data_IF_645458557662
#
_entry.id   IF_645458557662
#
_cell.length_a   1.000
_cell.length_b   1.000
_cell.length_c   1.000
_cell.angle_alpha   90.00
_cell.angle_beta   90.00
_cell.angle_gamma   90.00
#
_symmetry.space_group_name_H-M   'P 1'
#
loop_
_entity.id
_entity.type
_entity.pdbx_description
1 polymer ?
#
# COMPACT_ATOMS: atom_id res chain seq x y z
N UNK A 1 -13.14 -9.47 14.41
CA UNK A 1 -12.14 -9.48 13.27
C UNK A 1 -10.72 -8.76 13.45
N UNK A 2 -9.83 -9.51 13.33
CA UNK A 2 -8.43 -8.25 13.56
C UNK A 2 -8.04 -8.30 11.95
N UNK A 3 -8.21 -6.95 11.12
CA UNK A 3 -7.31 -6.47 10.13
C UNK A 3 -6.11 -5.67 10.19
N UNK A 4 -5.57 -6.45 9.39
CA UNK A 4 -3.81 -5.90 9.16
C UNK A 4 -3.58 -5.62 7.75
N UNK A 5 -2.55 -4.31 7.95
CA UNK A 5 -2.09 -3.77 7.26
C UNK A 5 -0.72 -3.89 6.97
N UNK A 6 -0.30 -4.37 5.80
CA UNK A 6 1.19 -4.69 5.82
C UNK A 6 1.69 -3.17 3.88
N UNK A 7 2.40 -2.43 4.85
CA UNK A 7 2.92 -1.38 4.26
C UNK A 7 4.40 -0.99 4.04
N UNK A 8 4.88 -0.32 3.17
CA UNK A 8 6.26 -0.39 3.51
C UNK A 8 6.73 0.36 1.74
N UNK A 9 8.01 0.51 1.51
CA UNK A 9 8.18 0.97 0.00
C UNK A 9 8.27 -0.60 -0.99
N UNK A 10 8.51 0.17 -2.05
CA UNK A 10 8.29 -0.91 -3.15
C UNK A 10 9.24 -1.70 -3.58
N UNK A 11 9.50 -2.86 -3.65
CA UNK A 11 10.50 -3.75 -3.32
C UNK A 11 11.71 -4.03 -2.21
N UNK A 12 10.87 -3.62 -1.06
CA UNK A 12 11.19 -4.32 0.84
C UNK A 12 10.68 -5.69 0.36
N UNK A 13 9.93 -6.57 0.15
CA UNK A 13 9.61 -7.93 0.20
C UNK A 13 8.45 -8.20 0.38
N UNK A 14 7.50 -7.09 0.69
CA UNK A 14 6.27 -7.58 0.90
C UNK A 14 5.43 -8.24 0.74
N UNK A 15 5.91 -8.80 -0.58
CA UNK A 15 4.97 -9.98 -1.27
C UNK A 15 5.22 -11.20 -1.32
N UNK A 16 6.66 -11.51 -0.69
CA UNK A 16 7.21 -12.67 0.09
C UNK A 16 6.85 -12.75 1.43
N UNK A 17 6.86 -11.99 2.21
CA UNK A 17 6.35 -11.64 3.45
C UNK A 17 5.12 -11.94 3.47
N UNK A 18 3.98 -11.98 2.68
CA UNK A 18 2.50 -12.20 2.47
C UNK A 18 3.10 -13.32 2.04
N UNK A 19 3.17 -14.31 0.96
CA UNK A 19 2.87 -15.58 0.57
C UNK A 19 4.09 -16.13 1.86
N UNK A 20 4.74 -16.01 2.55
CA UNK A 20 5.12 -16.64 3.82
C UNK A 20 4.25 -16.52 5.18
N UNK A 21 3.54 -15.39 5.10
CA UNK A 21 1.72 -15.60 6.26
C UNK A 21 1.12 -16.27 5.64
N UNK A 22 0.63 -16.24 4.10
CA UNK A 22 -0.62 -17.76 3.55
C UNK A 22 0.02 -19.21 3.84
N UNK A 23 0.89 -19.10 3.73
CA UNK A 23 1.67 -20.73 4.19
C UNK A 23 1.77 -21.13 5.70
N UNK A 24 1.45 -20.23 6.28
CA UNK A 24 1.57 -20.24 8.08
C UNK A 24 0.24 -20.41 8.72
N UNK A 25 -0.70 -19.57 7.82
CA UNK A 25 -1.80 -19.20 8.50
C UNK A 25 -2.77 -19.60 7.97
N UNK A 26 -2.48 -20.78 6.21
CA UNK A 26 -3.48 -21.55 5.68
C UNK A 26 -4.96 -20.64 5.41
N UNK A 27 -5.95 -21.96 5.50
CA UNK A 27 -7.26 -20.94 4.92
C UNK A 27 -8.27 -20.15 5.47
N UNK A 28 -7.68 -19.19 7.28
CA UNK A 28 -8.18 -18.38 7.99
C UNK A 28 -7.84 -17.08 7.14
N UNK A 29 -6.81 -16.80 6.16
CA UNK A 29 -6.70 -15.66 5.84
C UNK A 29 -6.63 -15.33 4.51
N UNK A 30 -7.75 -13.96 4.61
CA UNK A 30 -8.20 -13.71 3.23
C UNK A 30 -7.11 -12.06 2.90
N UNK A 31 -6.61 -12.05 1.73
CA UNK A 31 -5.85 -11.05 1.25
C UNK A 31 -5.91 -9.86 0.44
N UNK A 32 -6.37 -8.91 0.38
CA UNK A 32 -6.90 -7.68 -0.23
C UNK A 32 -6.22 -7.25 -0.41
N UNK A 33 -5.49 -6.90 -1.92
CA UNK A 33 -4.62 -6.35 -2.65
C UNK A 33 -5.14 -5.13 -3.20
N UNK A 34 -4.71 -3.48 -2.62
CA UNK A 34 -5.50 -2.73 -3.17
C UNK A 34 -5.27 -2.37 -4.65
N UNK A 35 -4.25 -2.53 -5.02
CA UNK A 35 -3.40 -2.66 -6.31
C UNK A 35 -4.28 -3.14 -7.36
N UNK A 36 -4.81 -4.92 -7.36
CA UNK A 36 -5.31 -5.90 -7.53
C UNK A 36 -6.76 -5.35 -7.90
N UNK A 37 -7.58 -4.40 -6.98
CA UNK A 37 -8.60 -3.85 -6.88
C UNK A 37 -8.66 -3.09 -7.97
N UNK A 38 -7.61 -2.14 -8.06
CA UNK A 38 -7.45 -1.02 -9.10
C UNK A 38 -7.28 -1.47 -10.50
N UNK A 39 -6.52 -2.64 -10.88
CA UNK A 39 -6.51 -3.07 -11.85
C UNK A 39 -7.71 -3.42 -12.41
N UNK A 40 -8.24 -4.21 -11.28
CA UNK A 40 -10.18 -4.82 -11.82
C UNK A 40 -10.91 -3.45 -12.00
N UNK A 41 -10.98 -2.60 -11.41
CA UNK A 41 -11.87 -1.83 -12.05
C UNK A 41 -11.42 -0.77 -13.65
N UNK A 42 -10.44 -1.01 -13.75
CA UNK A 42 -9.45 -0.56 -15.02
C UNK A 42 -10.28 -1.14 -15.93
N UNK A 43 -10.14 -2.91 -15.80
CA UNK A 43 -10.08 -4.03 -16.48
C UNK A 43 -11.98 -3.77 -16.73
N UNK A 44 -12.69 -3.81 -16.23
CA UNK A 44 -14.38 -3.20 -16.36
C UNK A 44 -14.16 -1.63 -16.78
N UNK A 45 -13.45 -1.08 -17.21
CA UNK A 45 -13.72 0.35 -17.24
C UNK A 45 -14.81 0.63 -16.53
N UNK A 46 -14.28 0.81 -15.37
CA UNK A 46 -15.13 1.54 -13.85
C UNK A 46 -15.00 3.22 -14.54
N UNK A 47 -16.17 4.13 -14.91
CA UNK A 47 -15.85 5.34 -15.16
C UNK A 47 -15.03 5.89 -14.42
N UNK A 48 -14.90 5.71 -13.14
CA UNK A 48 -14.21 6.89 -12.21
C UNK A 48 -13.16 6.69 -12.17
N UNK A 49 -11.92 5.16 -12.79
CA UNK A 49 -11.11 4.47 -12.73
C UNK A 49 -10.43 5.23 -14.17
N UNK A 50 -11.64 5.37 -14.69
CA UNK A 50 -11.48 5.63 -16.47
C UNK A 50 -10.76 6.94 -16.40
N UNK A 51 -11.35 7.74 -16.02
CA UNK A 51 -11.32 9.73 -15.75
C UNK A 51 -10.09 9.60 -14.91
N UNK A 52 -9.72 9.54 -13.99
CA UNK A 52 -8.75 9.49 -12.84
C UNK A 52 -7.08 8.63 -14.10
N UNK A 53 -6.94 7.43 -14.68
CA UNK A 53 -6.18 7.52 -15.94
C UNK A 53 -6.03 8.16 -16.95
N UNK A 54 -7.34 8.74 -17.49
CA UNK A 54 -6.99 9.75 -18.13
C UNK A 54 -6.61 10.86 -18.07
N UNK A 55 -6.73 11.18 -16.93
CA UNK A 55 -6.20 12.56 -16.19
C UNK A 55 -4.51 12.74 -15.96
N UNK A 56 -4.21 11.05 -15.47
CA UNK A 56 -2.93 11.32 -15.06
C UNK A 56 -2.35 10.91 -16.36
N UNK A 57 -2.34 10.56 -17.67
CA UNK A 57 -2.26 10.23 -18.75
C UNK A 57 -1.54 11.84 -19.65
N UNK A 58 -3.28 12.59 -19.21
CA UNK A 58 -3.00 14.28 -20.50
C UNK A 58 -2.06 14.97 -19.39
N UNK A 59 -2.28 15.27 -18.62
CA UNK A 59 -1.47 16.78 -17.69
C UNK A 59 -0.41 16.74 -17.12
N UNK A 60 0.61 17.40 -17.30
CA UNK A 60 1.49 18.46 -16.70
C UNK A 60 0.85 18.90 -15.40
N UNK A 61 -0.10 18.01 -14.44
CA UNK A 61 -0.27 18.14 -13.03
C UNK A 61 0.83 18.91 -12.14
N UNK A 62 0.11 20.08 -11.35
CA UNK A 62 1.10 20.18 -9.92
C UNK A 62 0.96 19.45 -9.39
N UNK A 63 1.98 19.08 -8.24
CA UNK A 63 1.86 18.02 -6.96
C UNK A 63 1.06 18.06 -6.41
N UNK A 64 -0.21 19.00 -5.78
CA UNK A 64 -1.12 19.64 -4.91
C UNK A 64 -2.37 18.56 -5.53
N UNK A 65 -2.19 19.05 -6.94
CA UNK A 65 -3.46 18.38 -7.77
C UNK A 65 -3.20 16.50 -7.95
N UNK A 66 -1.79 16.51 -7.82
CA UNK A 66 -1.88 14.78 -8.41
C UNK A 66 -2.18 14.26 -7.10
N UNK A 67 -1.77 14.77 -6.09
CA UNK A 67 -2.13 14.28 -4.31
C UNK A 67 -3.86 14.16 -4.19
N UNK A 68 -4.43 15.34 -4.49
CA UNK A 68 -5.77 15.21 -4.39
C UNK A 68 -6.05 14.12 -5.57
N UNK A 69 -5.79 14.36 -6.65
CA UNK A 69 -6.62 12.89 -7.47
C UNK A 69 -5.76 11.55 -6.75
N UNK A 70 -5.08 11.27 -6.44
CA UNK A 70 -4.65 10.42 -5.98
C UNK A 70 -5.16 9.88 -4.61
N UNK A 71 -5.28 10.90 -3.63
CA UNK A 71 -6.45 10.94 -2.38
C UNK A 71 -7.67 10.30 -2.79
N UNK A 72 -8.14 10.60 -3.59
CA UNK A 72 -9.55 10.90 -4.13
C UNK A 72 -9.67 9.31 -4.64
N UNK A 73 -8.74 8.87 -5.94
CA UNK A 73 -9.09 7.97 -6.08
C UNK A 73 -8.53 6.83 -4.85
N UNK A 74 -7.89 6.53 -3.84
CA UNK A 74 -7.52 5.84 -3.02
C UNK A 74 -8.82 5.50 -2.20
N UNK A 75 -9.70 7.06 -1.64
CA UNK A 75 -10.59 6.42 -0.86
C UNK A 75 -11.71 5.56 -1.65
N UNK A 76 -12.08 6.78 -2.81
CA UNK A 76 -12.97 5.56 -3.80
C UNK A 76 -12.76 3.94 -4.08
N UNK A 77 -11.33 3.51 -4.48
CA UNK A 77 -11.27 2.06 -4.32
C UNK A 77 -11.21 1.59 -2.75
N UNK A 78 -11.24 2.28 -1.67
CA UNK A 78 -10.97 2.16 -0.20
C UNK A 78 -12.83 1.42 -0.19
N UNK A 79 -13.56 2.27 -0.19
CA UNK A 79 -14.99 2.64 0.02
C UNK A 79 -15.71 0.94 -1.13
N UNK A 80 -15.06 0.95 -2.42
CA UNK A 80 -15.56 -0.47 -3.31
C UNK A 80 -14.90 -1.47 -3.06
N UNK A 81 -13.67 -1.51 -1.73
CA UNK A 81 -13.45 -2.54 -0.87
C UNK A 81 -14.01 -3.10 0.07
N UNK A 82 -14.35 -2.10 1.16
CA UNK A 82 -15.43 -2.13 1.77
C UNK A 82 -16.28 -2.82 1.80
N UNK A 83 -17.52 -2.47 0.75
CA UNK A 83 -18.32 -3.08 0.22
C UNK A 83 -19.06 -4.31 -0.55
N UNK A 84 -17.26 -4.81 -0.97
CA UNK A 84 -17.22 -6.43 -1.87
C UNK A 84 -16.65 -6.94 -0.67
N UNK A 85 -15.42 -6.79 0.12
CA UNK A 85 -14.79 -7.43 1.64
C UNK A 85 -15.19 -7.48 2.21
N UNK A 86 -15.87 -6.84 2.89
CA UNK A 86 -15.93 -6.45 4.50
C UNK A 86 -17.56 -6.90 4.38
N UNK A 87 -18.58 -7.12 3.98
CA UNK A 87 -19.94 -7.38 3.92
C UNK A 87 -20.11 -9.15 4.10
N UNK A 88 -20.82 -9.40 4.71
CA UNK A 88 -21.31 -11.04 5.40
C UNK A 88 -20.15 -11.97 6.60
N UNK A 89 -20.39 -12.94 6.33
CA UNK A 89 -18.90 -13.68 6.98
C UNK A 89 -17.47 -13.41 6.85
N UNK A 90 -16.88 -12.59 7.49
CA UNK A 90 -15.58 -11.85 7.38
C UNK A 90 -14.70 -13.78 7.95
N UNK A 91 -13.78 -13.57 7.21
CA UNK A 91 -12.74 -14.41 7.95
C UNK A 91 -12.41 -13.62 9.41
N UNK A 92 -11.38 -14.76 9.79
CA UNK A 92 -10.98 -14.25 11.17
C UNK A 92 -9.48 -13.15 10.81
N UNK A 93 -9.08 -13.36 9.61
CA UNK A 93 -7.66 -12.10 9.42
C UNK A 93 -8.06 -11.76 8.21
N UNK A 94 -7.84 -10.70 7.66
CA UNK A 94 -7.93 -9.65 6.54
C UNK A 94 -6.74 -9.02 6.45
N UNK A 95 -5.79 -9.07 5.49
CA UNK A 95 -4.48 -8.37 5.37
C UNK A 95 -4.80 -7.43 4.26
N UNK A 96 -4.76 -6.44 4.20
CA UNK A 96 -4.74 -4.99 3.41
C UNK A 96 -3.44 -4.83 2.67
N UNK A 97 -2.81 -5.48 1.60
CA UNK A 97 -1.62 -5.35 0.63
C UNK A 97 -1.16 -3.95 0.30
N UNK A 98 -0.24 -2.66 0.61
CA UNK A 98 0.02 -1.59 0.15
C UNK A 98 -1.23 -0.56 0.57
N UNK A 99 -1.92 -0.64 1.93
CA UNK A 99 -3.45 0.34 2.09
C UNK A 99 -3.51 -0.26 3.78
N UNK A 100 -3.91 0.73 4.67
CA UNK A 100 -3.84 2.06 4.24
C UNK A 100 -1.99 2.84 4.14
N UNK A 101 -2.17 3.95 2.95
CA UNK A 101 -1.16 4.65 2.71
C UNK A 101 -1.30 6.18 3.34
N UNK A 102 -2.19 6.25 3.73
CA UNK A 102 -1.87 8.06 4.34
C UNK A 102 -2.95 8.22 5.85
N UNK A 103 -2.81 9.30 6.95
CA UNK A 103 -3.57 8.85 7.57
C UNK A 103 -5.30 9.47 6.78
N UNK A 104 -5.79 10.20 6.02
CA UNK A 104 -7.36 10.44 5.67
C UNK A 104 -7.77 8.98 5.34
N UNK A 105 -6.73 7.85 4.52
CA UNK A 105 -7.33 6.62 4.45
C UNK A 105 -7.65 5.50 5.72
N UNK A 106 -6.65 6.31 6.57
CA UNK A 106 -7.21 5.24 8.13
C UNK A 106 -8.22 5.57 8.54
N UNK A 107 -8.09 7.03 8.46
CA UNK A 107 -9.85 7.70 9.68
C UNK A 107 -10.71 7.17 8.26
N UNK A 108 -10.90 7.31 7.13
CA UNK A 108 -11.91 6.74 6.38
C UNK A 108 -12.36 4.95 6.52
N UNK A 109 -11.64 4.27 6.94
CA UNK A 109 -11.47 3.07 7.71
C UNK A 109 -12.08 2.97 8.64
N UNK A 110 -11.69 3.88 10.18
CA UNK A 110 -11.72 4.04 11.16
C UNK A 110 -13.65 4.30 11.57
N UNK A 111 -14.10 5.38 10.36
CA UNK A 111 -15.80 5.83 10.16
C UNK A 111 -16.41 4.53 9.78
N UNK A 112 -15.81 3.64 9.22
CA UNK A 112 -16.60 2.39 8.44
C UNK A 112 -16.51 1.43 9.37
N UNK A 113 -15.94 1.67 10.83
CA UNK A 113 -15.61 0.59 12.21
C UNK A 113 -15.06 -0.96 12.29
N UNK A 114 -13.86 -0.21 11.13
CA UNK A 114 -12.59 -1.13 10.59
C UNK A 114 -11.20 -0.58 11.09
N UNK A 115 -10.84 -1.23 12.33
CA UNK A 115 -9.90 -0.94 12.72
C UNK A 115 -8.86 -1.83 12.27
N UNK A 116 -7.70 -0.74 12.11
CA UNK A 116 -6.56 -1.10 11.19
C UNK A 116 -5.13 -1.50 11.66
N UNK A 117 -4.49 -2.66 11.88
CA UNK A 117 -3.47 -2.80 12.55
C UNK A 117 -2.32 -2.82 11.23
N UNK A 118 -1.18 -1.91 11.53
CA UNK A 118 -0.64 -1.54 10.50
C UNK A 118 1.06 -2.60 11.05
N UNK A 119 1.03 -3.40 9.97
CA UNK A 119 2.62 -4.04 10.30
C UNK A 119 3.54 -3.42 8.88
N UNK A 120 4.67 -2.73 9.15
CA UNK A 120 5.32 -2.05 8.21
C UNK A 120 6.53 -2.41 8.23
N UNK A 121 6.76 -2.93 7.12
CA UNK A 121 8.51 -2.99 6.61
C UNK A 121 8.93 -2.22 6.11
N UNK A 122 9.84 -1.37 6.80
CA UNK A 122 10.95 -0.77 6.10
C UNK A 122 12.49 -1.20 5.98
N UNK A 123 13.46 -0.74 5.41
CA UNK A 123 14.90 -0.88 5.02
C UNK A 123 15.96 0.08 6.27
N UNK A 124 16.55 -0.06 6.99
CA UNK A 124 17.28 0.15 7.58
C UNK A 124 17.97 1.36 6.61
N UNK A 125 18.34 2.62 7.50
CA UNK A 125 19.22 3.20 7.41
C UNK A 125 20.39 3.78 6.57
N UNK A 126 21.15 2.85 6.68
CA UNK A 126 22.33 2.42 6.46
C UNK A 126 22.47 2.21 5.31
N UNK A 127 21.31 0.99 4.91
CA UNK A 127 20.86 0.13 3.72
C UNK A 127 20.38 1.12 2.47
N UNK A 128 19.69 2.19 2.96
CA UNK A 128 18.58 3.00 1.99
C UNK A 128 19.20 3.50 0.59
N UNK A 129 20.97 3.35 0.50
CA UNK A 129 21.11 3.92 -0.99
C UNK A 129 21.69 2.80 -1.07
N UNK A 130 21.96 1.20 -0.89
CA UNK A 130 21.66 -0.15 -1.66
C UNK A 130 20.75 -0.51 -2.16
N UNK A 131 19.47 -0.23 -1.10
CA UNK A 131 17.97 -0.10 -1.90
C UNK A 131 17.55 0.70 -2.77
N UNK A 132 18.10 1.62 -2.97
CA UNK A 132 17.91 2.48 -4.19
C UNK A 132 18.48 1.85 -5.22
N UNK A 133 19.66 1.48 -5.03
CA UNK A 133 20.88 1.39 -6.34
C UNK A 133 20.07 -0.21 -6.69
N UNK A 134 20.14 -1.23 -5.95
CA UNK A 134 18.90 -2.34 -6.12
C UNK A 134 17.62 -2.05 -7.25
N UNK A 135 16.95 -1.49 -6.52
CA UNK A 135 15.62 -1.39 -7.22
C UNK A 135 15.75 -0.24 -8.71
N UNK A 136 16.46 0.57 -8.94
CA UNK A 136 17.45 1.31 -9.40
C UNK A 136 17.87 0.82 -10.85
N UNK A 137 18.39 -0.58 -10.37
CA UNK A 137 19.13 -1.77 -11.79
C UNK A 137 17.70 -2.52 -12.44
N UNK A 138 16.47 -2.47 -11.69
CA UNK A 138 15.39 -3.28 -12.11
C UNK A 138 15.04 -2.68 -13.03
N UNK A 139 14.86 -3.12 -14.52
CA UNK A 139 14.30 -2.15 -15.65
C UNK A 139 12.83 -2.28 -16.13
N UNK A 140 12.45 -1.58 -15.28
CA UNK A 140 10.63 -0.77 -14.95
C UNK A 140 10.68 0.54 -15.66
N UNK A 141 9.71 0.90 -16.35
CA UNK A 141 9.74 2.53 -16.87
C UNK A 141 9.87 3.39 -15.71
N UNK A 142 9.49 3.15 -14.41
CA UNK A 142 9.79 3.89 -13.15
C UNK A 142 10.88 4.22 -11.95
N UNK A 143 12.26 3.28 -12.59
CA UNK A 143 12.84 3.20 -11.77
C UNK A 143 13.80 4.33 -11.58
N UNK A 144 13.36 5.51 -11.94
CA UNK A 144 14.42 6.89 -12.20
C UNK A 144 14.90 6.70 -10.65
N UNK A 145 16.12 6.74 -10.32
CA UNK A 145 17.01 6.89 -9.22
C UNK A 145 16.50 7.63 -7.94
N UNK A 146 16.10 9.09 -8.78
CA UNK A 146 15.43 10.43 -7.75
C UNK A 146 14.12 9.96 -7.62
N UNK A 147 12.91 9.10 -8.34
CA UNK A 147 11.80 8.50 -8.11
C UNK A 147 11.77 7.67 -6.55
N UNK A 148 12.60 6.86 -7.01
CA UNK A 148 13.22 5.78 -5.94
C UNK A 148 13.07 6.52 -4.49
N UNK A 149 14.13 7.37 -4.86
CA UNK A 149 14.35 8.19 -3.17
C UNK A 149 13.01 8.91 -2.80
N UNK A 150 12.64 9.71 -3.54
CA UNK A 150 11.49 10.91 -3.01
C UNK A 150 10.49 9.63 -2.59
N UNK A 151 9.97 8.63 -3.43
CA UNK A 151 8.78 7.33 -2.72
C UNK A 151 9.23 6.57 -1.87
N UNK A 152 10.67 6.27 -1.01
CA UNK A 152 11.14 5.98 -0.10
C UNK A 152 10.72 6.96 0.93
N UNK A 153 11.30 8.36 0.64
CA UNK A 153 11.13 9.69 1.73
C UNK A 153 9.49 9.86 1.71
N UNK A 154 8.85 9.36 1.03
CA UNK A 154 7.74 10.20 1.07
C UNK A 154 6.92 8.47 2.10
N UNK A 155 7.34 7.62 1.82
CA UNK A 155 6.38 5.85 2.51
C UNK A 155 7.04 6.35 3.72
N UNK A 156 8.20 7.01 3.99
CA UNK A 156 8.14 6.95 5.41
C UNK A 156 7.99 7.87 6.22
N UNK A 157 7.66 8.65 5.58
CA UNK A 157 6.83 9.93 6.34
C UNK A 157 5.89 9.42 6.35
N UNK A 158 4.72 9.16 5.78
CA UNK A 158 3.40 8.45 5.89
C UNK A 158 3.72 7.87 7.05
N UNK A 159 4.27 6.14 6.88
CA UNK A 159 4.62 5.63 7.86
C UNK A 159 4.73 5.92 9.12
N UNK A 160 5.47 6.89 9.46
CA UNK A 160 5.89 7.37 10.62
C UNK A 160 4.52 8.35 11.55
N UNK A 161 3.89 8.62 10.36
CA UNK A 161 2.35 9.26 11.04
C UNK A 161 1.49 8.35 11.38
N UNK A 162 1.35 7.60 10.84
CA UNK A 162 0.65 6.11 10.92
C UNK A 162 1.21 5.77 12.13
N UNK A 163 2.00 5.78 12.30
CA UNK A 163 2.88 4.80 13.75
C UNK A 163 2.28 5.78 14.80
N UNK A 164 2.45 6.99 14.80
CA UNK A 164 2.29 8.01 16.16
C UNK A 164 1.19 7.96 16.18
N UNK A 165 -0.06 8.29 15.09
CA UNK A 165 -1.26 8.45 15.26
C UNK A 165 -1.86 6.78 15.78
N UNK A 166 -1.80 5.42 15.55
CA UNK A 166 -2.55 4.24 15.54
C UNK A 166 -1.37 3.33 16.60
N UNK A 167 -1.79 3.33 18.04
CA UNK A 167 -1.23 2.87 18.91
C UNK A 167 -0.89 0.81 19.00
N UNK A 168 -1.20 0.69 17.68
CA UNK A 168 -1.17 -0.98 17.80
C UNK A 168 -0.36 -1.32 16.05
N UNK A 169 0.48 -0.27 15.47
CA UNK A 169 1.33 -0.51 15.02
C UNK A 169 2.93 -0.69 14.92
N UNK A 170 3.18 -1.64 14.16
CA UNK A 170 4.47 -2.27 14.27
C UNK A 170 5.40 -2.62 13.35
N UNK A 171 6.64 -1.87 13.44
CA UNK A 171 7.80 -1.34 12.30
C UNK A 171 8.58 -2.66 12.21
N UNK A 172 8.41 -3.28 11.21
CA UNK A 172 10.16 -4.06 10.95
C UNK A 172 10.91 -3.56 10.25
N UNK A 173 12.20 -3.59 10.19
CA UNK A 173 13.27 -3.11 9.89
C UNK A 173 13.85 -4.45 9.27
N UNK A 174 14.09 -4.52 7.75
CA UNK A 174 14.66 -5.64 6.75
C UNK A 174 15.52 -4.93 6.13
N UNK A 175 16.45 -5.89 5.72
CA UNK A 175 17.82 -5.95 5.11
C UNK A 175 17.28 -5.32 3.40
N UNK A 176 17.75 -4.52 2.93
CA UNK A 176 17.57 -4.24 1.59
C UNK A 176 18.06 -5.55 0.54
N UNK A 177 18.59 -6.21 1.31
CA UNK A 177 19.10 -7.88 0.34
C UNK A 177 18.01 -9.00 0.87
N UNK A 178 17.41 -8.32 1.64
CA UNK A 178 15.97 -9.17 1.88
C UNK A 178 15.03 -9.40 1.06
N UNK A 179 15.49 -10.06 -0.54
CA UNK A 179 14.73 -10.63 -1.42
C UNK A 179 15.20 -12.00 -0.68
N UNK A 180 13.70 -13.03 0.16
CA UNK A 180 13.99 -14.18 0.25
C UNK A 180 13.74 -14.53 -1.26
N UNK A 181 14.82 -15.31 -1.54
CA UNK A 181 14.71 -15.90 -2.86
C UNK A 181 13.71 -17.37 -2.44
#
# INVERSE_FOLDING_TARGET
>A
MTVWAIVGPPGVGKGTFLNTLKAVLKDGLKCVSFGDRCRQLVKVEDPFMMEVVDTMKRTQLGSLQRENLTLQRNLYVTAQLIEREFTGSLPNMVILDNFPRSIPELQFLAEHNIDVRCIMLDIYDHEAVHYVERISRRKRGDNARLRIQEYLLSTRHSMNDMIETERNSIRIEVSADASPE
#
